data_IF_969271114249
#
_entry.id   IF_969271114249
#
_cell.length_a   1.000
_cell.length_b   1.000
_cell.length_c   1.000
_cell.angle_alpha   90.00
_cell.angle_beta   90.00
_cell.angle_gamma   90.00
#
_symmetry.space_group_name_H-M   'P 1'
#
loop_
_entity.id
_entity.type
_entity.pdbx_description
1 polymer ?
#
# COMPACT_ATOMS: atom_id res chain seq x y z
N UNK A 1 -26.94 18.26 3.38
CA UNK A 1 -26.10 17.07 3.21
C UNK A 1 -27.20 16.08 4.11
N UNK A 2 -27.74 15.34 3.21
CA UNK A 2 -28.65 14.16 4.10
C UNK A 2 -28.38 12.98 3.84
N UNK A 3 -27.25 12.92 3.88
CA UNK A 3 -26.42 11.17 3.85
C UNK A 3 -25.66 11.37 5.29
N UNK A 4 -26.19 10.75 5.84
CA UNK A 4 -25.39 10.07 7.69
C UNK A 4 -23.89 9.99 7.40
N UNK A 5 -23.49 10.29 8.82
CA UNK A 5 -21.95 9.51 8.55
C UNK A 5 -21.88 8.66 8.91
N UNK A 6 -21.67 7.36 8.30
CA UNK A 6 -21.62 5.59 9.36
C UNK A 6 -20.62 5.27 8.62
N UNK A 7 -20.04 4.35 9.47
CA UNK A 7 -18.95 3.63 9.18
C UNK A 7 -19.08 2.83 8.05
N UNK A 8 -17.94 2.30 7.01
CA UNK A 8 -18.12 1.73 5.99
C UNK A 8 -16.97 1.25 5.69
N UNK A 9 -17.25 -0.04 4.61
CA UNK A 9 -16.06 -0.62 4.07
C UNK A 9 -15.68 -0.52 2.90
N UNK A 10 -14.62 -0.15 2.62
CA UNK A 10 -14.18 0.06 0.80
C UNK A 10 -12.91 -0.89 0.70
N UNK A 11 -13.72 -1.95 -0.85
CA UNK A 11 -12.61 -2.66 -1.07
C UNK A 11 -12.51 -2.43 -2.71
N UNK A 12 -11.34 -2.91 -2.92
CA UNK A 12 -10.84 -2.93 -4.52
C UNK A 12 -10.33 -3.82 -4.55
N UNK A 13 -10.09 -4.35 -5.69
CA UNK A 13 -9.89 -5.50 -6.30
C UNK A 13 -8.71 -5.32 -7.33
N UNK A 14 -7.69 -6.53 -7.36
CA UNK A 14 -6.62 -6.24 -8.44
C UNK A 14 -7.33 -6.12 -10.26
N UNK A 15 -8.10 -6.08 -10.69
CA UNK A 15 -9.04 -5.67 -12.16
C UNK A 15 -9.47 -4.68 -11.97
N UNK A 16 -9.57 -3.93 -10.85
CA UNK A 16 -10.04 -2.14 -10.74
C UNK A 16 -11.51 -2.17 -10.47
N UNK A 17 -12.09 -3.17 -9.65
CA UNK A 17 -13.71 -2.89 -9.16
C UNK A 17 -13.32 -2.70 -7.79
N UNK A 18 -14.37 -1.70 -7.42
CA UNK A 18 -14.74 -1.06 -6.19
C UNK A 18 -16.06 -1.37 -5.67
N UNK A 19 -15.89 -1.17 -4.27
CA UNK A 19 -17.11 -1.38 -3.89
C UNK A 19 -17.59 -1.31 -2.64
N UNK A 20 -18.43 -0.34 -1.54
CA UNK A 20 -18.87 0.09 -0.54
C UNK A 20 -19.90 -1.22 0.01
N UNK A 21 -19.60 -1.48 1.51
CA UNK A 21 -20.04 -2.07 2.20
C UNK A 21 -20.68 -1.23 3.73
N UNK A 22 -21.74 -1.75 4.30
CA UNK A 22 -21.48 -0.97 5.57
C UNK A 22 -21.00 -1.97 6.68
N UNK A 23 -19.84 -1.33 7.77
CA UNK A 23 -19.47 -2.12 8.80
C UNK A 23 -20.10 -3.13 9.33
N UNK A 24 -21.29 -3.15 9.55
CA UNK A 24 -22.25 -4.02 10.21
C UNK A 24 -22.12 -5.58 9.37
N UNK A 25 -22.56 -4.91 8.06
CA UNK A 25 -22.23 -6.48 6.47
C UNK A 25 -21.17 -6.90 7.04
N UNK A 26 -19.95 -6.00 6.82
CA UNK A 26 -18.74 -6.65 7.24
C UNK A 26 -18.34 -7.43 7.91
N UNK A 27 -18.92 -6.79 9.11
CA UNK A 27 -18.89 -7.49 10.58
C UNK A 27 -19.43 -8.55 10.82
N UNK A 28 -20.77 -9.18 9.81
CA UNK A 28 -21.78 -10.49 10.17
C UNK A 28 -20.96 -11.11 9.38
N UNK A 29 -20.05 -10.79 7.87
CA UNK A 29 -19.37 -12.11 7.40
C UNK A 29 -18.19 -12.45 8.77
N UNK A 30 -17.16 -11.86 9.02
CA UNK A 30 -15.89 -12.35 9.84
C UNK A 30 -16.83 -13.18 11.28
N UNK A 31 -17.80 -12.95 11.41
CA UNK A 31 -18.12 -13.98 12.69
C UNK A 31 -19.07 -15.63 11.79
N UNK A 32 -18.90 -15.90 10.51
CA UNK A 32 -18.78 -17.09 10.05
C UNK A 32 -17.75 -18.24 9.91
N UNK A 33 -16.90 -17.57 10.55
CA UNK A 33 -15.78 -18.41 11.03
C UNK A 33 -14.58 -18.93 10.14
N UNK A 34 -14.93 -18.62 8.78
CA UNK A 34 -14.03 -19.31 8.06
C UNK A 34 -13.35 -18.32 6.88
N UNK A 35 -12.29 -17.43 7.24
CA UNK A 35 -11.84 -16.46 6.56
C UNK A 35 -12.28 -15.57 5.63
N UNK A 36 -11.51 -15.05 5.06
CA UNK A 36 -11.67 -14.19 3.61
C UNK A 36 -11.98 -14.89 2.46
N UNK A 37 -13.03 -16.34 2.64
CA UNK A 37 -13.80 -16.86 1.44
C UNK A 37 -15.30 -16.18 0.79
N UNK A 38 -15.04 -15.15 1.69
CA UNK A 38 -16.33 -13.96 0.97
C UNK A 38 -16.36 -13.30 0.00
N UNK A 39 -14.94 -12.98 -1.12
CA UNK A 39 -15.19 -12.44 -2.10
C UNK A 39 -14.44 -13.68 -3.02
N UNK A 40 -15.32 -14.33 -3.53
CA UNK A 40 -15.58 -15.31 -4.66
C UNK A 40 -15.36 -14.23 -6.03
N UNK A 41 -14.41 -13.50 -6.02
CA UNK A 41 -14.15 -13.05 -7.49
C UNK A 41 -14.12 -14.05 -8.51
N UNK A 42 -14.01 -13.63 -9.69
CA UNK A 42 -13.65 -14.51 -10.69
C UNK A 42 -12.11 -14.88 -10.67
N UNK A 43 -11.54 -16.27 -10.56
CA UNK A 43 -10.54 -16.76 -10.68
C UNK A 43 -9.01 -15.71 -10.73
N UNK A 44 -9.48 -14.94 -11.18
CA UNK A 44 -7.95 -13.97 -11.66
C UNK A 44 -8.39 -12.76 -10.69
N UNK A 45 -9.46 -12.29 -10.32
CA UNK A 45 -9.44 -11.27 -9.37
C UNK A 45 -9.38 -11.25 -7.75
N UNK A 46 -8.48 -10.20 -7.13
CA UNK A 46 -8.29 -10.39 -5.56
C UNK A 46 -8.60 -9.14 -4.97
N UNK A 47 -9.11 -8.81 -3.59
CA UNK A 47 -8.49 -7.82 -2.65
C UNK A 47 -7.11 -7.55 -2.91
N UNK A 48 -7.35 -6.27 -3.64
CA UNK A 48 -5.76 -5.62 -3.34
C UNK A 48 -5.49 -4.51 -2.25
N UNK A 49 -7.16 -4.01 -1.91
CA UNK A 49 -7.28 -2.68 -1.27
C UNK A 49 -8.43 -2.87 -0.49
N UNK A 50 -8.49 -2.95 0.84
CA UNK A 50 -9.12 -2.86 2.17
C UNK A 50 -9.30 -1.58 3.16
N UNK A 51 -10.69 -0.66 2.82
CA UNK A 51 -10.60 0.52 3.73
C UNK A 51 -11.43 0.93 4.59
N UNK A 52 -11.27 0.59 5.71
CA UNK A 52 -12.24 1.36 7.19
C UNK A 52 -12.24 2.87 6.83
N UNK A 53 -13.32 3.10 6.38
CA UNK A 53 -13.52 4.59 6.49
C UNK A 53 -15.08 5.17 7.26
N UNK A 54 -15.25 6.55 6.72
CA UNK A 54 -16.84 6.99 6.96
C UNK A 54 -17.40 7.24 5.57
N UNK A 55 -18.77 7.36 5.57
CA UNK A 55 -19.18 7.98 4.03
C UNK A 55 -18.85 9.09 3.90
N UNK A 56 -18.34 9.85 4.49
CA UNK A 56 -18.15 11.76 4.48
C UNK A 56 -16.37 11.60 4.16
N UNK A 57 -15.69 10.47 4.74
CA UNK A 57 -14.16 10.52 3.62
C UNK A 57 -14.38 10.63 2.42
N UNK A 58 -13.26 11.33 2.12
CA UNK A 58 -12.78 11.98 0.54
C UNK A 58 -11.70 10.83 -0.10
N UNK A 59 -12.06 10.02 -0.57
CA UNK A 59 -10.89 9.08 -1.00
C UNK A 59 -10.24 9.82 -2.25
N UNK A 60 -8.97 10.27 -2.63
CA UNK A 60 -7.70 10.43 -3.31
C UNK A 60 -7.34 9.22 -3.89
N UNK A 61 -7.26 9.01 -5.27
CA UNK A 61 -6.70 8.15 -6.35
C UNK A 61 -5.73 8.21 -7.10
N UNK A 62 -4.25 7.65 -6.78
CA UNK A 62 -3.43 8.22 -7.54
C UNK A 62 -3.00 6.82 -8.35
N UNK A 63 -2.94 7.88 -9.75
CA UNK A 63 -2.18 6.84 -11.02
C UNK A 63 -0.81 6.58 -11.59
N UNK A 64 -0.51 5.50 -12.08
CA UNK A 64 0.47 5.71 -12.68
C UNK A 64 1.21 6.53 -13.70
N UNK A 65 0.27 7.60 -13.99
CA UNK A 65 0.55 8.67 -15.10
C UNK A 65 1.00 9.99 -14.14
N UNK A 66 0.89 9.71 -12.98
CA UNK A 66 0.50 11.22 -12.14
C UNK A 66 -0.40 11.59 -12.20
N UNK A 67 -1.65 11.30 -12.57
CA UNK A 67 -2.81 11.98 -11.63
C UNK A 67 -3.08 11.84 -10.51
N UNK A 68 -3.97 12.58 -9.83
CA UNK A 68 -5.24 12.03 -9.19
C UNK A 68 -6.65 13.21 -9.23
N UNK A 69 -7.57 11.30 -8.92
CA UNK A 69 -8.85 11.57 -8.79
C UNK A 69 -9.74 11.53 -7.40
N UNK A 70 -10.70 12.08 -7.63
CA UNK A 70 -11.31 11.98 -5.96
C UNK A 70 -12.55 11.29 -5.98
N UNK A 71 -13.18 10.71 -5.14
CA UNK A 71 -14.59 10.70 -4.99
C UNK A 71 -14.54 10.61 -3.71
N UNK A 72 -16.12 10.61 -3.07
CA UNK A 72 -16.53 11.05 -1.77
C UNK A 72 -16.90 8.94 -1.50
N UNK A 73 -16.24 8.81 -0.12
CA UNK A 73 -16.62 7.75 0.26
C UNK A 73 -18.95 6.86 -0.56
N UNK A 74 -19.27 7.99 0.06
CA UNK A 74 -20.45 7.51 -0.33
C UNK A 74 -20.58 7.92 -1.80
N UNK A 75 -20.22 8.45 -2.96
CA UNK A 75 -20.17 7.72 -3.81
C UNK A 75 -19.67 6.74 -4.68
N UNK A 76 -18.98 5.84 -3.89
CA UNK A 76 -18.72 4.74 -4.02
C UNK A 76 -20.53 3.77 -4.30
N UNK A 77 -20.53 3.01 -5.20
CA UNK A 77 -21.85 2.19 -4.66
C UNK A 77 -21.90 1.07 -4.11
N UNK A 78 -23.10 0.97 -2.95
CA UNK A 78 -22.80 0.12 -2.26
C UNK A 78 -23.58 -1.33 -2.59
N UNK A 79 -22.83 -2.29 -2.70
CA UNK A 79 -22.97 -3.73 -2.90
C UNK A 79 -22.69 -4.63 -1.76
N UNK A 80 -23.08 -5.74 -2.05
CA UNK A 80 -23.23 -6.88 -0.98
C UNK A 80 -21.82 -7.69 -1.30
N UNK A 81 -21.76 -8.75 -0.32
CA UNK A 81 -20.82 -9.66 -0.27
C UNK A 81 -19.98 -10.44 -1.38
N UNK A 82 -20.95 -11.15 -2.36
CA UNK A 82 -20.91 -11.82 -3.19
C UNK A 82 -20.76 -10.79 -4.50
N UNK A 83 -21.13 -9.42 -4.61
CA UNK A 83 -20.93 -8.90 -5.78
C UNK A 83 -19.56 -8.75 -6.23
N UNK A 84 -19.33 -8.20 -7.45
CA UNK A 84 -18.32 -7.93 -7.73
C UNK A 84 -17.69 -6.34 -7.32
N UNK A 85 -18.73 -5.60 -7.82
CA UNK A 85 -18.84 -4.22 -7.47
C UNK A 85 -19.04 -3.60 -8.91
N UNK A 86 -18.36 -1.85 -9.08
CA UNK A 86 -18.54 -1.33 -9.93
C UNK A 86 -16.97 -1.28 -10.51
N UNK A 87 -16.63 -1.33 -11.97
CA UNK A 87 -15.44 -0.74 -12.40
C UNK A 87 -14.87 0.36 -12.04
N UNK A 88 -14.06 0.37 -11.45
CA UNK A 88 -13.40 2.13 -11.29
C UNK A 88 -13.68 2.98 -12.02
N UNK A 89 -13.22 2.47 -13.53
CA UNK A 89 -13.57 3.26 -14.81
C UNK A 89 -14.78 3.58 -15.18
N UNK A 90 -15.86 3.31 -14.75
CA UNK A 90 -17.46 3.84 -14.71
C UNK A 90 -17.21 5.10 -13.72
N UNK A 91 -16.47 5.18 -12.72
CA UNK A 91 -16.68 6.07 -11.58
C UNK A 91 -15.31 7.35 -11.54
N UNK A 92 -14.23 7.07 -12.56
CA UNK A 92 -13.26 7.76 -12.84
C UNK A 92 -12.92 7.77 -14.43
N UNK A 93 -12.62 9.13 -14.75
CA UNK A 93 -12.46 9.13 -16.01
C UNK A 93 -11.17 9.40 -16.54
N UNK A 94 -10.54 7.90 -16.28
CA UNK A 94 -9.03 7.13 -16.45
C UNK A 94 -8.69 7.23 -17.81
N UNK A 95 -7.71 7.60 -18.42
CA UNK A 95 -7.03 7.70 -19.90
C UNK A 95 -6.87 6.05 -20.01
N UNK A 96 -6.60 5.64 -21.70
CA UNK A 96 -6.22 4.11 -21.32
C UNK A 96 -4.54 4.25 -20.85
N UNK A 97 -5.07 3.11 -20.62
CA UNK A 97 -3.51 2.61 -19.78
C UNK A 97 -2.97 3.38 -18.67
N UNK A 98 -3.99 3.87 -18.03
CA UNK A 98 -4.14 4.69 -16.62
C UNK A 98 -4.46 3.45 -15.92
N UNK A 99 -3.66 3.33 -14.51
CA UNK A 99 -4.14 2.36 -13.71
C UNK A 99 -4.24 2.94 -12.33
N UNK A 100 -5.04 3.18 -11.58
CA UNK A 100 -4.42 3.16 -9.76
C UNK A 100 -3.61 2.37 -9.33
N UNK A 101 -2.69 3.40 -8.59
CA UNK A 101 -1.45 2.98 -8.08
C UNK A 101 -1.85 3.20 -6.28
N UNK A 102 -2.13 4.23 -5.82
CA UNK A 102 -2.28 4.18 -4.59
C UNK A 102 -4.03 5.09 -4.45
N UNK A 103 -4.38 4.38 -3.06
CA UNK A 103 -5.66 5.42 -2.94
C UNK A 103 -5.41 5.99 -1.18
N UNK A 104 -5.55 7.10 -1.10
CA UNK A 104 -5.26 7.73 0.16
C UNK A 104 -6.96 8.34 0.66
N UNK A 105 -7.19 7.97 1.98
CA UNK A 105 -8.49 8.29 2.86
C UNK A 105 -7.84 9.32 3.40
N UNK A 106 -8.96 10.27 3.09
CA UNK A 106 -8.44 11.86 3.62
C UNK A 106 -9.92 12.28 4.18
N UNK A 107 -9.95 12.85 5.58
CA UNK A 107 -11.33 13.68 5.85
C UNK A 107 -10.36 15.29 6.25
N UNK A 108 -11.20 15.78 4.71
CA UNK A 108 -10.64 17.49 5.05
C UNK A 108 -10.30 18.43 6.29
N UNK A 109 -11.44 17.97 7.19
CA UNK A 109 -11.22 19.01 8.23
C UNK A 109 -9.86 18.08 9.35
N UNK A 110 -9.08 17.31 8.84
CA UNK A 110 -8.40 16.95 9.72
C UNK A 110 -6.96 17.38 9.35
N UNK A 111 -7.04 17.66 7.97
CA UNK A 111 -5.63 18.24 6.95
C UNK A 111 -4.74 19.20 8.20
N UNK A 112 -3.79 19.03 8.41
CA UNK A 112 -2.78 20.19 9.37
C UNK A 112 -1.98 20.53 8.30
N UNK A 113 -1.05 21.80 8.42
CA UNK A 113 -0.72 22.35 6.88
C UNK A 113 0.70 21.58 7.42
N UNK A 114 1.08 20.80 7.97
CA UNK A 114 2.28 19.69 8.16
C UNK A 114 2.07 18.43 7.63
N UNK A 115 0.96 18.42 6.96
CA UNK A 115 0.42 16.93 6.24
C UNK A 115 0.68 16.76 4.45
N UNK A 116 1.50 15.99 4.16
CA UNK A 116 1.52 16.07 2.58
C UNK A 116 1.45 15.06 2.26
N UNK A 117 1.42 15.10 1.02
CA UNK A 117 1.44 13.29 0.04
C UNK A 117 2.82 13.20 -0.58
N UNK A 118 3.32 12.09 0.44
CA UNK A 118 4.94 11.50 -0.46
C UNK A 118 4.71 10.56 -1.25
N UNK A 119 4.96 11.33 -2.70
CA UNK A 119 5.04 9.89 -4.05
C UNK A 119 6.65 10.09 -3.95
N UNK A 120 6.51 8.43 -5.02
CA UNK A 120 7.61 7.67 -5.22
C UNK A 120 7.77 7.06 -6.43
N UNK A 121 8.23 7.23 -7.54
CA UNK A 121 8.36 6.61 -8.49
C UNK A 121 9.20 5.30 -8.97
N UNK A 122 8.86 4.55 -9.72
CA UNK A 122 9.51 3.60 -10.13
C UNK A 122 10.78 3.41 -10.03
N UNK A 123 11.39 4.70 -10.41
CA UNK A 123 12.79 5.04 -10.78
C UNK A 123 13.63 5.58 -9.73
N UNK A 124 12.54 5.66 -8.17
CA UNK A 124 13.66 6.16 -7.29
C UNK A 124 13.40 7.56 -7.07
N UNK A 125 12.36 8.12 -7.86
CA UNK A 125 12.39 9.52 -7.35
C UNK A 125 11.33 9.97 -6.60
N UNK A 126 11.13 11.32 -5.89
CA UNK A 126 9.98 11.49 -4.78
C UNK A 126 10.38 12.72 -4.83
N UNK A 127 8.84 13.16 -4.01
CA UNK A 127 8.17 14.43 -3.78
C UNK A 127 7.54 14.41 -2.92
N UNK A 128 7.28 15.38 -1.65
CA UNK A 128 5.96 15.91 -1.08
C UNK A 128 5.81 16.70 -1.51
N UNK A 129 3.60 16.79 -1.25
CA UNK A 129 3.47 17.95 -1.75
C UNK A 129 2.23 18.26 -0.96
N UNK A 130 1.77 19.92 -0.28
CA UNK A 130 1.16 19.44 1.31
C UNK A 130 -0.46 18.56 0.47
N UNK A 131 -0.95 18.16 1.39
CA UNK A 131 -2.01 17.58 0.73
C UNK A 131 -3.34 18.99 0.57
N UNK A 132 -3.31 20.11 1.22
CA UNK A 132 -4.30 20.96 1.04
C UNK A 132 -4.48 21.01 -0.46
N UNK A 133 -3.20 21.01 -1.28
CA UNK A 133 -3.35 21.27 -3.07
C UNK A 133 -4.28 20.38 -3.70
N UNK A 134 -4.30 19.59 -3.06
CA UNK A 134 -5.33 18.17 -3.01
C UNK A 134 -6.99 18.19 -3.01
N UNK A 135 -7.27 19.55 -2.04
CA UNK A 135 -8.53 19.34 -1.49
C UNK A 135 -9.35 19.82 -3.07
N UNK A 136 -9.13 20.51 -3.96
CA UNK A 136 -10.22 20.66 -5.13
C UNK A 136 -10.16 19.82 -6.41
N UNK A 137 -10.39 18.80 -6.34
CA UNK A 137 -9.95 17.92 -7.61
C UNK A 137 -11.01 17.94 -8.57
N UNK A 138 -10.58 18.24 -9.82
CA UNK A 138 -11.77 18.14 -11.22
C UNK A 138 -12.40 16.69 -11.28
N UNK A 139 -13.11 16.47 -12.07
CA UNK A 139 -14.10 15.35 -12.43
C UNK A 139 -13.24 14.77 -13.12
N UNK A 140 -12.23 16.03 -14.53
CA UNK A 140 -11.40 14.68 -15.08
C UNK A 140 -10.19 15.05 -14.53
N UNK A 141 -9.58 14.56 -13.46
CA UNK A 141 -8.43 14.92 -12.34
C UNK A 141 -7.79 16.11 -12.54
N UNK A 142 -7.04 16.25 -11.66
CA UNK A 142 -5.44 17.23 -11.43
C UNK A 142 -4.06 16.00 -11.84
N UNK A 143 -3.20 17.28 -12.30
CA UNK A 143 -1.83 16.50 -12.04
C UNK A 143 -1.55 16.51 -10.78
N UNK A 144 -0.79 15.13 -10.21
CA UNK A 144 -0.19 15.03 -9.18
C UNK A 144 1.16 16.02 -8.96
N UNK A 145 1.88 14.99 -10.32
CA UNK A 145 4.03 14.86 -10.24
C UNK A 145 3.53 14.87 -12.08
N UNK A 146 4.65 15.40 -12.24
CA UNK A 146 5.10 15.77 -13.68
C UNK A 146 6.19 14.47 -13.64
N UNK A 147 6.08 13.62 -14.01
CA UNK A 147 7.07 11.88 -14.23
C UNK A 147 8.13 12.65 -15.83
N UNK A 148 9.01 11.97 -15.60
CA UNK A 148 10.18 11.49 -16.10
C UNK A 148 9.83 10.68 -16.87
N UNK A 149 10.40 10.86 -17.97
CA UNK A 149 10.45 9.95 -19.33
C UNK A 149 10.85 7.99 -18.95
N UNK A 150 10.08 7.49 -19.23
CA UNK A 150 9.76 5.66 -18.74
C UNK A 150 10.08 5.59 -17.71
N UNK A 151 9.00 6.49 -16.79
CA UNK A 151 8.93 6.26 -14.96
C UNK A 151 7.37 6.09 -14.88
N UNK A 152 7.38 5.41 -13.41
CA UNK A 152 5.51 5.48 -13.29
C UNK A 152 5.48 5.89 -11.58
N UNK A 153 4.49 6.40 -11.53
CA UNK A 153 4.50 6.79 -9.95
C UNK A 153 3.53 5.39 -9.67
N UNK A 154 4.12 5.18 -8.89
CA UNK A 154 3.94 3.46 -7.69
C UNK A 154 3.46 3.76 -6.63
N UNK A 155 3.55 4.54 -5.89
CA UNK A 155 3.18 4.61 -4.01
C UNK A 155 2.96 6.63 -3.72
N UNK A 156 1.65 6.43 -2.70
CA UNK A 156 2.07 7.77 -2.46
C UNK A 156 1.10 7.19 -1.03
N UNK A 157 1.84 8.04 -0.14
CA UNK A 157 1.72 7.88 1.36
C UNK A 157 1.71 9.49 1.93
N UNK A 158 0.70 9.29 3.26
CA UNK A 158 0.36 10.73 3.85
C UNK A 158 1.31 10.12 5.42
N UNK A 159 2.12 11.64 5.00
CA UNK A 159 3.23 11.76 5.63
C UNK A 159 3.25 13.30 6.65
N UNK A 160 3.78 13.06 7.39
CA UNK A 160 4.29 14.62 8.40
C UNK A 160 5.67 15.05 8.54
N UNK A 161 5.98 15.88 9.53
CA UNK A 161 7.62 16.01 9.71
C UNK A 161 7.96 14.99 10.52
N UNK A 162 7.41 14.22 11.30
CA UNK A 162 8.04 12.89 11.83
C UNK A 162 8.39 11.64 11.42
N UNK A 163 8.10 11.62 10.25
CA UNK A 163 7.63 10.16 9.68
C UNK A 163 8.99 9.85 8.94
N UNK A 164 9.73 8.90 8.43
CA UNK A 164 10.82 8.31 8.18
C UNK A 164 10.32 7.50 6.75
N UNK A 165 10.96 7.32 5.48
CA UNK A 165 10.41 6.82 4.45
C UNK A 165 11.30 5.70 4.28
N UNK A 166 11.55 4.37 4.03
CA UNK A 166 11.99 2.91 3.64
C UNK A 166 11.76 3.17 2.03
N UNK A 167 12.62 2.93 1.31
CA UNK A 167 12.05 2.32 0.05
C UNK A 167 13.01 0.65 -0.27
N UNK A 168 12.89 0.47 -0.87
CA UNK A 168 12.74 -1.39 -1.10
C UNK A 168 13.34 -1.65 -2.53
N UNK A 169 13.83 -2.13 -3.53
CA UNK A 169 14.38 -2.41 -4.86
C UNK A 169 14.03 -3.42 -4.61
N UNK A 170 13.93 -4.06 -6.47
CA UNK A 170 13.52 -5.37 -6.60
C UNK A 170 15.22 -6.12 -6.84
N UNK A 171 16.21 -5.59 -6.45
CA UNK A 171 17.96 -5.85 -6.23
C UNK A 171 18.38 -6.38 -4.88
N UNK A 172 16.69 -5.63 -4.12
CA UNK A 172 18.17 -6.20 -2.91
C UNK A 172 18.53 -4.91 -1.98
N UNK A 173 18.19 -3.59 -2.11
CA UNK A 173 18.70 -2.85 -1.78
C UNK A 173 17.25 -1.79 -1.08
N UNK A 174 17.30 -0.98 0.26
CA UNK A 174 16.83 -0.52 1.03
C UNK A 174 17.64 1.19 1.58
N UNK A 175 16.82 1.87 1.48
CA UNK A 175 17.18 3.28 1.75
C UNK A 175 16.22 3.62 2.98
N UNK A 176 16.40 4.23 4.33
CA UNK A 176 15.88 4.98 4.73
C UNK A 176 16.00 6.23 5.27
N UNK A 177 15.52 7.06 4.81
CA UNK A 177 15.53 8.43 4.93
C UNK A 177 14.03 9.27 5.84
N UNK A 178 14.33 10.87 6.57
CA UNK A 178 13.26 11.49 6.99
C UNK A 178 12.86 12.08 6.10
N UNK A 179 11.65 12.24 6.22
CA UNK A 179 10.67 12.78 5.09
C UNK A 179 10.81 14.53 5.27
N UNK A 180 11.45 15.01 5.91
CA UNK A 180 12.00 16.21 6.08
C UNK A 180 12.89 16.72 5.26
N UNK A 181 13.61 15.73 4.81
CA UNK A 181 14.98 16.25 3.90
C UNK A 181 14.35 15.95 2.02
N UNK A 182 12.96 15.94 1.93
CA UNK A 182 12.37 16.30 0.99
C UNK A 182 11.39 17.13 0.99
N UNK A 183 12.13 18.39 0.43
CA UNK A 183 11.34 19.91 0.25
C UNK A 183 9.68 20.26 -0.45
N UNK A 184 8.91 20.39 0.52
CA UNK A 184 7.77 20.31 -0.62
C UNK A 184 7.80 21.25 -1.50
N UNK A 185 6.78 20.56 -2.28
CA UNK A 185 6.12 21.16 -3.85
C UNK A 185 5.17 21.17 -4.28
N UNK A 186 4.66 21.79 -4.87
CA UNK A 186 3.29 21.86 -5.98
C UNK A 186 3.51 20.79 -6.75
N UNK A 187 2.15 20.36 -7.20
CA UNK A 187 1.44 19.22 -7.96
C UNK A 187 2.35 18.64 -9.00
N UNK A 188 2.49 20.42 -10.11
CA UNK A 188 3.64 20.29 -11.31
C UNK A 188 5.39 19.79 -11.12
N UNK A 189 5.77 19.81 -9.92
CA UNK A 189 6.79 19.59 -10.02
C UNK A 189 7.41 17.41 -10.32
N UNK A 190 8.56 17.76 -10.75
CA UNK A 190 9.12 16.71 -11.10
C UNK A 190 9.82 15.67 -10.18
N UNK A 191 10.08 16.20 -8.71
CA UNK A 191 10.81 15.42 -7.77
C UNK A 191 12.57 15.79 -7.94
N UNK A 192 13.16 14.88 -6.42
CA UNK A 192 14.07 14.81 -6.52
C UNK A 192 14.70 13.28 -6.55
N UNK A 193 15.45 13.05 -6.27
CA UNK A 193 15.95 11.63 -6.37
C UNK A 193 16.40 11.52 -4.88
N UNK A 194 15.18 9.87 -4.70
CA UNK A 194 15.44 9.69 -3.12
C UNK A 194 16.61 8.32 -2.98
N UNK A 195 16.70 8.02 -4.10
CA UNK A 195 17.38 6.45 -3.64
C UNK A 195 17.92 6.38 -5.43
N UNK A 196 19.31 6.28 -5.28
CA UNK A 196 20.41 6.42 -6.36
C UNK A 196 20.43 5.34 -6.91
N UNK A 197 19.85 4.29 -7.97
CA UNK A 197 19.39 3.07 -8.70
C UNK A 197 20.43 2.42 -9.25
N UNK A 198 20.90 1.69 -8.91
CA UNK A 198 21.68 0.80 -10.33
C UNK A 198 20.63 0.20 -11.65
N UNK A 199 21.53 0.50 -13.03
CA UNK A 199 20.77 0.57 -14.34
C UNK A 199 19.51 -0.43 -14.64
N UNK A 200 19.60 -1.57 -13.88
CA UNK A 200 18.63 -2.41 -13.84
C UNK A 200 17.25 -2.78 -12.71
N UNK A 201 17.50 -1.83 -11.82
CA UNK A 201 16.80 -1.91 -10.37
C UNK A 201 15.67 -1.07 -11.10
N UNK A 202 14.87 -1.29 -10.12
CA UNK A 202 13.50 -0.60 -9.80
C UNK A 202 13.06 -0.46 -8.00
N UNK A 203 12.16 0.48 -7.73
CA UNK A 203 11.64 0.84 -6.39
C UNK A 203 10.53 -0.41 -6.37
N UNK A 204 10.10 -0.84 -5.76
CA UNK A 204 9.07 -2.33 -5.27
C UNK A 204 8.26 -2.10 -4.03
N UNK A 205 8.35 -1.06 -3.23
CA UNK A 205 8.29 -0.80 -2.07
C UNK A 205 8.73 0.38 -1.21
N UNK A 206 7.58 1.35 -0.99
CA UNK A 206 7.75 2.04 -0.27
C UNK A 206 6.67 2.22 0.93
N UNK A 207 7.83 2.27 2.37
CA UNK A 207 6.79 2.34 3.75
C UNK A 207 7.47 3.29 4.72
N UNK A 208 6.70 3.41 5.76
CA UNK A 208 6.84 4.04 6.49
C UNK A 208 6.79 3.45 8.13
N UNK A 209 8.07 4.27 9.19
CA UNK A 209 8.49 3.97 10.29
C UNK A 209 7.28 3.72 10.98
N UNK A 210 5.82 4.65 10.75
CA UNK A 210 4.74 4.41 11.84
C UNK A 210 3.89 3.09 11.46
N UNK A 211 4.25 2.25 10.31
CA UNK A 211 3.78 1.41 9.49
C UNK A 211 3.79 -0.13 10.27
N UNK A 212 4.73 -0.42 10.84
CA UNK A 212 5.32 -1.47 11.88
C UNK A 212 6.85 -1.57 12.34
N UNK A 213 7.16 -2.27 12.84
CA UNK A 213 8.02 -2.22 13.81
C UNK A 213 9.85 -3.26 12.81
N UNK A 214 9.00 -4.17 11.99
CA UNK A 214 9.93 -5.00 11.06
C UNK A 214 9.34 -4.71 9.50
N UNK A 215 10.57 -4.62 8.86
CA UNK A 215 9.94 -4.90 6.85
C UNK A 215 10.21 -6.49 6.90
N UNK A 216 8.94 -6.38 6.00
CA UNK A 216 8.56 -7.91 5.36
C UNK A 216 9.21 -7.26 4.11
N UNK A 217 10.16 -8.69 3.38
CA UNK A 217 10.33 -8.45 2.47
C UNK A 217 10.19 -10.00 1.72
N UNK A 218 9.85 -9.78 0.77
CA UNK A 218 9.31 -11.20 -0.21
C UNK A 218 9.98 -11.30 -1.93
N UNK A 219 10.37 -12.38 -2.11
CA UNK A 219 10.66 -13.06 -3.09
C UNK A 219 10.19 -13.46 -4.13
N UNK A 220 10.24 -13.46 -5.20
CA UNK A 220 9.40 -13.59 -6.63
C UNK A 220 8.97 -15.51 -6.43
N UNK A 221 10.11 -16.01 -5.89
CA UNK A 221 10.10 -17.73 -5.42
C UNK A 221 9.83 -17.95 -4.43
N UNK A 222 8.87 -16.76 -3.69
CA UNK A 222 8.18 -17.60 -2.55
C UNK A 222 8.91 -17.47 -0.95
N UNK A 223 9.96 -17.12 -1.10
CA UNK A 223 10.76 -16.73 -0.04
C UNK A 223 10.34 -15.22 0.52
N UNK A 224 10.91 -15.49 1.79
CA UNK A 224 10.89 -14.13 2.50
C UNK A 224 11.22 -13.93 4.22
N UNK A 225 11.28 -12.78 4.60
CA UNK A 225 11.59 -12.36 6.21
C UNK A 225 11.13 -11.40 6.36
N UNK A 226 11.14 -11.24 7.87
CA UNK A 226 11.09 -9.75 8.91
C UNK A 226 12.03 -9.63 9.16
N UNK A 227 12.65 -8.38 8.89
CA UNK A 227 13.88 -7.90 9.63
C UNK A 227 13.70 -6.06 10.21
N UNK A 228 13.66 -6.77 11.50
CA UNK A 228 13.80 -5.53 12.89
C UNK A 228 14.17 -3.73 11.62
N UNK A 229 13.23 -3.10 11.84
CA UNK A 229 13.64 -1.56 10.70
C UNK A 229 14.27 -0.83 11.56
N UNK A 230 15.47 -0.85 12.73
CA UNK A 230 16.07 -0.08 13.26
C UNK A 230 17.62 -0.83 12.36
N UNK A 231 17.86 -2.13 12.38
CA UNK A 231 18.80 -2.35 10.69
C UNK A 231 19.44 -1.69 9.97
N UNK A 232 17.87 -0.85 9.69
CA UNK A 232 18.18 0.00 8.68
C UNK A 232 18.48 1.46 9.13
N UNK A 233 19.69 2.06 8.92
CA UNK A 233 20.53 3.67 9.89
C UNK A 233 19.90 4.25 8.67
N UNK A 234 19.06 5.16 9.43
CA UNK A 234 18.64 6.75 8.76
C UNK A 234 19.72 7.07 8.00
N UNK A 235 19.58 7.43 7.06
CA UNK A 235 20.76 8.01 5.68
C UNK A 235 20.07 9.11 5.32
N UNK A 236 20.34 10.04 4.23
CA UNK A 236 20.04 11.05 3.69
C UNK A 236 19.60 10.74 2.43
N UNK A 237 18.54 10.98 1.82
CA UNK A 237 17.82 10.85 0.49
C UNK A 237 18.86 10.67 -0.20
N UNK A 238 18.86 10.12 -1.35
CA UNK A 238 19.30 10.03 -2.90
C UNK A 238 21.01 9.48 -2.88
N UNK A 239 21.37 8.66 -1.76
CA UNK A 239 22.37 7.82 -1.39
C UNK A 239 21.69 6.63 -2.34
N UNK A 240 22.73 4.94 -2.44
CA UNK A 240 22.54 3.83 -2.60
C UNK A 240 21.65 3.11 -1.66
N UNK A 241 21.71 3.40 -0.82
CA UNK A 241 20.77 2.63 0.51
C UNK A 241 22.37 1.43 0.66
N UNK A 242 21.24 0.38 1.51
CA UNK A 242 22.09 -0.68 2.06
C UNK A 242 21.22 -1.65 1.65
N UNK A 243 22.37 -2.74 1.74
CA UNK A 243 21.67 -4.33 1.25
C UNK A 243 20.65 -5.10 2.14
N UNK A 244 19.13 -5.01 1.58
CA UNK A 244 18.46 -5.57 2.53
C UNK A 244 17.52 -7.15 2.34
N UNK A 245 18.57 -7.50 1.14
CA UNK A 245 17.98 -8.84 1.06
C UNK A 245 19.13 -9.53 0.18
N UNK A 246 19.46 -10.37 0.66
CA UNK A 246 20.54 -11.73 -0.60
C UNK A 246 20.27 -12.42 -1.66
N UNK A 247 19.89 -11.80 -2.55
CA UNK A 247 19.01 -12.68 -4.21
C UNK A 247 20.24 -13.64 -4.11
N UNK A 248 19.39 -14.99 -4.93
CA UNK A 248 19.77 -15.64 -5.10
C UNK A 248 19.19 -16.66 -6.42
N UNK A 249 19.70 -17.24 -6.96
CA UNK A 249 18.58 -17.57 -8.12
C UNK A 249 17.65 -18.83 -7.20
N UNK A 250 17.81 -19.47 -5.80
CA UNK A 250 16.70 -20.09 -5.46
C UNK A 250 15.85 -19.04 -5.20
N UNK A 251 15.75 -17.68 -4.25
CA UNK A 251 15.24 -16.33 -4.07
C UNK A 251 14.25 -15.77 -5.30
N UNK A 252 15.30 -15.72 -6.45
CA UNK A 252 14.42 -14.46 -7.28
C UNK A 252 15.11 -13.22 -6.92
N UNK A 253 14.27 -12.20 -7.43
CA UNK A 253 14.05 -10.47 -7.20
C UNK A 253 13.11 -10.60 -6.41
N UNK A 254 13.18 -8.95 -5.30
CA UNK A 254 12.46 -8.95 -4.73
C UNK A 254 11.07 -8.49 -5.24
N UNK A 255 9.95 -8.30 -4.47
CA UNK A 255 8.50 -8.39 -5.35
C UNK A 255 7.44 -7.31 -4.24
N UNK A 256 8.04 -7.35 -3.36
CA UNK A 256 7.65 -6.37 -2.56
C UNK A 256 7.88 -6.18 -1.19
N UNK A 257 7.51 -5.37 -0.73
CA UNK A 257 7.90 -5.43 0.70
C UNK A 257 7.09 -4.40 1.47
N UNK A 258 6.97 -4.94 2.95
CA UNK A 258 5.82 -3.89 3.88
C UNK A 258 6.06 -4.01 5.55
N UNK A 259 5.92 -3.02 5.86
CA UNK A 259 6.47 -2.76 7.20
C UNK A 259 5.18 -2.88 8.28
N UNK A 260 5.20 -4.39 8.63
CA UNK A 260 4.29 -5.11 9.50
C UNK A 260 4.76 -5.09 10.83
N UNK A 261 3.67 -5.56 11.79
CA UNK A 261 3.81 -6.01 13.09
C UNK A 261 3.49 -7.29 13.20
N UNK A 262 3.59 -7.91 14.47
CA UNK A 262 3.34 -9.38 14.69
C UNK A 262 1.43 -9.88 14.72
N UNK A 263 0.63 -8.26 15.23
CA UNK A 263 -0.37 -8.35 15.06
C UNK A 263 -1.01 -8.68 13.41
N UNK A 264 -0.74 -8.58 12.41
CA UNK A 264 -0.90 -8.13 10.79
C UNK A 264 -0.87 -9.70 10.41
N UNK A 265 -1.58 -9.57 8.74
CA UNK A 265 -1.44 -10.76 8.35
C UNK A 265 -1.36 -10.20 7.12
N UNK A 266 -0.41 -11.08 6.02
CA UNK A 266 -0.23 -10.59 4.62
C UNK A 266 -1.13 -11.85 4.00
N UNK A 267 -1.73 -11.15 2.64
CA UNK A 267 -1.46 -12.27 1.51
C UNK A 267 -0.60 -11.93 0.93
N UNK A 268 -0.32 -13.58 -0.44
CA UNK A 268 0.59 -13.09 -0.90
C UNK A 268 0.24 -13.72 -2.31
N UNK A 269 0.38 -13.25 -3.42
CA UNK A 269 -0.95 -13.68 -4.83
C UNK A 269 0.56 -13.94 -6.11
N UNK A 270 -0.20 -15.08 -6.27
CA UNK A 270 0.49 -15.68 -7.18
C UNK A 270 0.58 -14.79 -8.56
N UNK A 271 1.49 -15.71 -9.66
CA UNK A 271 0.76 -15.04 -11.08
C UNK A 271 0.08 -15.88 -11.41
N UNK A 272 -0.48 -17.10 -10.99
CA UNK A 272 -1.55 -17.82 -11.25
C UNK A 272 -2.73 -17.31 -10.91
N UNK A 273 -2.91 -16.15 -9.69
CA UNK A 273 -4.09 -15.90 -9.12
C UNK A 273 -4.34 -16.25 -7.45
N UNK A 274 -3.40 -17.39 -7.44
CA UNK A 274 -3.49 -18.14 -5.86
C UNK A 274 -3.73 -17.34 -5.09
N UNK A 275 -3.99 -17.22 -3.73
CA UNK A 275 -4.22 -16.22 -2.68
C UNK A 275 -3.95 -17.15 -1.60
N UNK A 276 -2.73 -16.91 -1.32
CA UNK A 276 -2.22 -17.26 0.30
C UNK A 276 -1.99 -16.15 1.62
N UNK A 277 -2.57 -16.72 2.75
CA UNK A 277 -2.80 -15.89 4.03
C UNK A 277 -1.83 -16.21 4.59
N UNK A 278 -0.96 -15.49 5.60
CA UNK A 278 0.12 -15.99 5.77
C UNK A 278 0.09 -14.64 7.85
N UNK A 279 -0.05 -15.02 8.49
CA UNK A 279 0.25 -14.61 9.91
C UNK A 279 1.46 -13.72 10.10
N UNK A 280 2.08 -12.75 10.06
CA UNK A 280 3.65 -12.34 10.20
C UNK A 280 3.98 -12.35 11.33
N UNK A 281 3.31 -12.88 12.52
CA UNK A 281 4.04 -13.59 13.42
C UNK A 281 4.92 -14.95 13.31
N UNK A 282 4.19 -15.56 12.46
CA UNK A 282 4.77 -16.79 11.93
C UNK A 282 5.46 -16.52 10.97
N UNK A 283 6.12 -15.37 10.49
CA UNK A 283 7.48 -15.29 9.31
C UNK A 283 8.67 -15.08 10.39
N UNK A 284 9.56 -15.42 9.90
CA UNK A 284 11.06 -15.77 10.83
C UNK A 284 11.62 -14.39 10.87
N UNK A 285 11.91 -13.57 12.15
CA UNK A 285 12.66 -12.14 11.82
C UNK A 285 14.37 -12.82 11.64
N UNK A 286 15.07 -12.09 10.71
CA UNK A 286 16.23 -12.15 10.54
C UNK A 286 17.08 -11.06 10.36
N UNK A 287 18.21 -11.01 10.00
CA UNK A 287 19.12 -10.14 9.66
C UNK A 287 19.22 -9.33 8.30
N UNK A 288 19.77 -8.50 8.08
CA UNK A 288 19.38 -7.31 7.06
C UNK A 288 19.67 -8.31 5.79
N UNK A 289 21.08 -8.83 5.76
CA UNK A 289 21.79 -9.50 4.94
C UNK A 289 21.43 -10.70 4.59
N UNK A 290 20.63 -11.33 4.09
CA UNK A 290 19.93 -13.07 4.50
C UNK A 290 18.96 -12.94 3.49
N UNK A 291 18.96 -14.34 2.78
CA UNK A 291 17.73 -14.56 1.34
C UNK A 291 16.84 -15.23 2.99
N UNK A 292 16.07 -14.87 3.60
CA UNK A 292 14.72 -16.09 4.01
C UNK A 292 14.57 -16.99 4.36
N UNK A 293 13.50 -17.43 4.52
CA UNK A 293 12.99 -18.71 4.63
C UNK A 293 11.90 -18.67 3.22
N UNK A 294 11.62 -20.20 3.08
CA UNK A 294 10.61 -20.13 2.25
C UNK A 294 9.02 -20.24 2.48
N UNK A 295 8.18 -19.00 2.31
CA UNK A 295 6.81 -18.74 2.96
C UNK A 295 5.98 -19.92 1.91
N UNK A 296 5.77 -19.89 1.13
CA UNK A 296 5.26 -20.39 0.10
C UNK A 296 5.58 -21.66 -0.69
N UNK A 297 5.16 -23.06 -1.03
CA UNK A 297 5.50 -24.06 -2.00
C UNK A 297 5.21 -23.47 -3.67
N UNK A 298 5.63 -22.99 -4.51
CA UNK A 298 4.80 -22.44 -5.92
C UNK A 298 5.62 -23.83 -6.85
N UNK A 299 4.45 -24.17 -7.47
CA UNK A 299 4.42 -24.88 -8.82
C UNK A 299 5.90 -24.29 -9.69
N UNK A 300 6.47 -25.29 -10.34
CA UNK A 300 7.31 -24.93 -11.97
C UNK A 300 6.98 -23.71 -12.58
N UNK A 301 7.74 -22.40 -12.87
CA UNK A 301 6.87 -21.52 -13.64
C UNK A 301 6.25 -20.15 -12.82
N UNK A 302 5.55 -20.87 -11.83
CA UNK A 302 5.06 -20.19 -10.91
C UNK A 302 5.50 -19.02 -9.42
N UNK A 303 5.31 -17.98 -10.31
CA UNK A 303 5.72 -17.18 -9.04
C UNK A 303 4.90 -16.33 -8.33
N UNK A 304 5.77 -15.52 -7.24
CA UNK A 304 4.34 -14.28 -6.28
C UNK A 304 4.64 -13.25 -7.08
N UNK A 305 3.10 -12.61 -7.40
CA UNK A 305 3.35 -11.35 -8.24
C UNK A 305 2.75 -10.28 -7.34
N UNK A 306 2.59 -10.17 -5.91
CA UNK A 306 2.37 -9.31 -4.89
C UNK A 306 2.24 -9.61 -3.97
N UNK A 307 2.47 -8.67 -2.95
CA UNK A 307 2.29 -9.01 -1.24
C UNK A 307 1.43 -7.88 -0.72
N UNK A 308 0.06 -8.09 0.29
CA UNK A 308 -0.39 -7.32 0.66
C UNK A 308 -0.77 -7.11 1.63
N UNK A 309 -0.54 -6.20 2.75
CA UNK A 309 -0.89 -6.23 3.83
C UNK A 309 -2.55 -6.08 4.17
N UNK A 310 -2.85 -7.25 4.90
CA UNK A 310 -4.48 -7.40 5.60
C UNK A 310 -4.52 -6.05 6.79
N UNK A 311 -5.15 -5.75 6.29
CA UNK A 311 -5.64 -4.37 7.89
C UNK A 311 -6.81 -5.35 8.83
N UNK A 312 -6.67 -4.84 9.79
CA UNK A 312 -7.32 -5.37 10.97
C UNK A 312 -8.23 -5.20 10.94
N UNK A 313 -9.36 -5.97 11.44
CA UNK A 313 -10.63 -5.48 11.71
C UNK A 313 -11.28 -4.39 12.57
N UNK A 314 -12.00 -3.69 13.22
CA UNK A 314 -12.11 -2.94 13.86
C UNK A 314 -12.46 -3.24 15.48
N UNK A 315 -12.79 -4.80 15.13
CA UNK A 315 -13.12 -5.59 16.19
C UNK A 315 -11.96 -6.18 16.78
N UNK A 316 -11.08 -6.36 16.15
CA UNK A 316 -9.88 -6.79 17.02
C UNK A 316 -8.69 -5.30 17.68
N UNK A 317 -9.22 -4.60 17.28
CA UNK A 317 -8.84 -3.31 17.58
C UNK A 317 -9.52 -2.81 19.30
N UNK A 318 -10.28 -2.97 19.36
CA UNK A 318 -11.10 -2.94 20.91
C UNK A 318 -10.54 -4.28 21.39
N UNK A 319 -10.08 -4.99 21.74
CA UNK A 319 -10.01 -6.56 22.37
C UNK A 319 -9.10 -6.26 22.94
N UNK A 320 -8.12 -5.23 22.39
CA UNK A 320 -6.42 -5.18 23.49
C UNK A 320 -6.33 -3.63 24.64
N UNK A 321 -7.59 -3.27 24.82
CA UNK A 321 -7.89 -2.32 25.46
C UNK A 321 -8.12 -2.64 26.82
N UNK A 322 -8.86 -3.77 26.42
CA UNK A 322 -9.58 -4.44 28.11
C UNK A 322 -8.68 -5.42 28.59
N UNK A 323 -7.77 -5.79 28.37
CA UNK A 323 -6.84 -6.47 29.38
C UNK A 323 -5.92 -5.97 30.32
N UNK A 324 -5.46 -4.88 30.09
CA UNK A 324 -4.44 -3.72 31.00
C UNK A 324 -5.15 -3.01 32.35
N UNK A 325 -6.57 -3.45 32.41
CA UNK A 325 -7.19 -2.45 33.84
C UNK A 325 -7.44 -3.85 35.13
N UNK A 326 -6.70 -4.85 34.85
CA UNK A 326 -7.26 -5.73 36.27
C UNK A 326 -5.73 -6.09 36.45
N UNK A 327 -4.67 -5.90 37.23
CA UNK A 327 -4.05 -5.85 37.78
C UNK A 327 -2.93 -5.69 39.01
#
# INVERSE_FOLDING_TARGET
DLIPEEDVVITMTNLGYIKRMSDDTFKAQNRGGKGIKGMQTLEEDYIEDLFMTTSHYVLTFFTNTGRAYKLKAYEIPEAGRTSRGTAIINLLQLAPGETITAVVPVKIEDIKDDDYLFMATKNGIVKKTPCKEFANIRKNGIQAMTLRDDDELIEVKLTDDTTEVMMVTKLGMCIRFKATDVRPTGRSAMGVIGMNLMDTDEVVGVQLNNQGNTMLIVSENGMGKKTDINEYAVQHRGGKGVKCYKITEKTGNVIGAKAVDDTREVMLITTEGIIIRLACRDISTLGRITSGVKLINLDEGVKVATVSKVRKNPSDENGSEASDENG
#
